data_IF_344508147537
#
_entry.id   IF_344508147537
#
_cell.length_a   1.000
_cell.length_b   1.000
_cell.length_c   1.000
_cell.angle_alpha   90.00
_cell.angle_beta   90.00
_cell.angle_gamma   90.00
#
_symmetry.space_group_name_H-M   'P 1'
#
loop_
_entity.id
_entity.type
_entity.pdbx_description
1 polymer ?
#
# COMPACT_ATOMS: atom_id res chain seq x y z
N UNK A 1 50.59 2.04 -19.13
CA UNK A 1 49.22 2.10 -20.13
C UNK A 1 47.97 1.17 -19.85
N UNK A 2 47.66 1.40 -18.44
CA UNK A 2 46.82 0.67 -17.97
C UNK A 2 45.39 1.23 -16.97
N UNK A 3 45.44 2.07 -17.96
CA UNK A 3 43.58 2.89 -17.11
C UNK A 3 42.10 2.77 -18.09
N UNK A 4 42.32 2.10 -19.18
CA UNK A 4 41.15 2.11 -20.40
C UNK A 4 40.16 1.22 -20.19
N UNK A 5 40.56 0.05 -19.80
CA UNK A 5 39.74 -0.70 -19.51
C UNK A 5 38.50 -1.11 -18.31
N UNK A 6 38.81 -0.16 -17.45
CA UNK A 6 38.18 -0.05 -16.21
C UNK A 6 36.69 1.02 -16.56
N UNK A 7 36.63 2.21 -17.45
CA UNK A 7 35.47 3.24 -17.38
C UNK A 7 34.66 2.40 -18.06
N UNK A 8 34.72 1.81 -19.20
CA UNK A 8 33.89 1.24 -20.05
C UNK A 8 32.63 -0.18 -19.22
N UNK A 9 33.21 -0.17 -18.32
CA UNK A 9 32.43 -1.59 -18.09
C UNK A 9 31.60 -0.55 -17.02
N UNK A 10 31.95 0.59 -15.93
CA UNK A 10 30.88 1.06 -14.86
C UNK A 10 30.23 2.33 -16.18
N UNK A 11 29.96 2.22 -17.71
CA UNK A 11 29.16 3.41 -17.90
C UNK A 11 28.14 2.16 -18.56
N UNK A 12 28.74 0.91 -18.70
CA UNK A 12 27.72 -0.20 -19.26
C UNK A 12 26.75 -0.36 -17.76
N UNK A 13 27.61 -0.47 -16.81
CA UNK A 13 26.96 -1.12 -15.61
C UNK A 13 25.53 0.39 -15.28
N UNK A 14 26.04 1.45 -15.19
CA UNK A 14 25.09 2.45 -15.18
C UNK A 14 23.80 2.67 -16.00
N UNK A 15 24.19 2.57 -17.64
CA UNK A 15 23.02 2.06 -18.14
C UNK A 15 21.96 1.11 -18.21
N UNK A 16 22.64 -0.26 -17.54
CA UNK A 16 21.71 -0.88 -17.33
C UNK A 16 20.74 -0.90 -16.47
N UNK A 17 21.36 -0.26 -15.40
CA UNK A 17 20.84 0.20 -14.37
C UNK A 17 19.53 0.93 -14.51
N UNK A 18 19.86 2.07 -15.23
CA UNK A 18 18.59 2.95 -15.49
C UNK A 18 17.55 2.23 -16.33
N UNK A 19 18.77 1.83 -17.83
CA UNK A 19 17.09 0.73 -18.29
C UNK A 19 15.98 -0.01 -17.66
N UNK A 20 16.71 -0.52 -16.49
CA UNK A 20 16.10 -1.59 -15.61
C UNK A 20 15.00 -0.83 -14.81
N UNK A 21 15.56 0.65 -14.23
CA UNK A 21 14.88 1.41 -13.49
C UNK A 21 13.63 1.91 -14.30
N UNK A 22 13.93 2.15 -15.48
CA UNK A 22 12.88 3.04 -16.25
C UNK A 22 11.63 2.09 -16.51
N UNK A 23 11.84 0.89 -16.76
CA UNK A 23 11.08 -0.10 -17.30
C UNK A 23 10.46 -0.57 -16.23
N UNK A 24 10.97 -0.59 -14.63
CA UNK A 24 10.13 -0.73 -14.04
C UNK A 24 9.18 0.47 -13.40
N UNK A 25 9.04 1.52 -14.23
CA UNK A 25 8.42 2.54 -14.05
C UNK A 25 7.53 2.82 -14.56
N UNK A 26 7.42 2.37 -16.05
CA UNK A 26 6.72 1.74 -17.33
C UNK A 26 5.34 0.69 -16.59
N UNK A 27 6.09 -0.53 -16.14
CA UNK A 27 4.97 -1.33 -15.74
C UNK A 27 4.36 -1.05 -14.74
N UNK A 28 4.83 -0.21 -14.02
CA UNK A 28 3.57 -0.24 -12.47
C UNK A 28 1.96 1.09 -12.99
N UNK A 29 2.97 1.86 -14.16
CA UNK A 29 2.02 2.74 -14.47
C UNK A 29 0.99 1.45 -15.25
N UNK A 30 1.17 0.94 -16.05
CA UNK A 30 1.01 -0.11 -16.95
C UNK A 30 -0.28 -0.91 -16.54
N UNK A 31 -0.16 -1.28 -15.35
CA UNK A 31 -1.14 -2.32 -14.36
C UNK A 31 -1.79 -1.69 -13.65
N UNK A 32 -2.50 -0.26 -13.72
CA UNK A 32 -3.13 0.45 -12.90
C UNK A 32 -4.59 -0.30 -13.36
N UNK A 33 -5.48 -1.19 -13.30
CA UNK A 33 -6.51 -1.24 -13.59
C UNK A 33 -7.46 0.02 -13.76
N UNK A 34 -7.55 0.26 -15.19
CA UNK A 34 -8.50 1.00 -15.45
C UNK A 34 -9.81 1.35 -14.25
N UNK A 35 -10.04 0.89 -13.04
CA UNK A 35 -10.70 1.08 -12.45
C UNK A 35 -11.42 1.98 -12.58
N UNK A 36 -12.65 2.43 -12.83
CA UNK A 36 -13.62 3.43 -13.09
C UNK A 36 -13.72 4.57 -11.69
N UNK A 37 -13.96 5.70 -11.77
CA UNK A 37 -13.28 6.42 -10.33
C UNK A 37 -14.69 5.84 -9.24
N UNK A 38 -15.88 5.74 -9.49
CA UNK A 38 -16.58 5.29 -8.98
C UNK A 38 -16.67 3.39 -8.15
N UNK A 39 -15.96 3.05 -9.46
CA UNK A 39 -15.45 1.43 -8.49
C UNK A 39 -14.42 1.62 -7.41
N UNK A 40 -13.42 2.73 -7.49
CA UNK A 40 -12.57 2.51 -6.37
C UNK A 40 -12.86 3.03 -5.02
N UNK A 41 -14.02 4.13 -5.28
CA UNK A 41 -14.40 4.81 -4.21
C UNK A 41 -15.38 3.67 -3.56
N UNK A 42 -16.34 2.92 -4.41
CA UNK A 42 -17.04 2.03 -4.48
C UNK A 42 -16.38 0.59 -3.26
N UNK A 43 -15.39 0.19 -4.10
CA UNK A 43 -13.97 -0.86 -2.77
C UNK A 43 -13.87 -0.14 -1.62
N UNK A 44 -13.36 1.17 -2.18
CA UNK A 44 -13.32 2.30 -0.52
C UNK A 44 -13.97 2.25 0.74
N UNK A 45 -15.21 2.75 0.37
CA UNK A 45 -16.73 2.06 1.03
C UNK A 45 -16.90 0.98 1.53
N UNK A 46 -17.02 -0.04 0.40
CA UNK A 46 -16.94 -1.03 1.13
C UNK A 46 -16.22 -1.87 2.22
N UNK A 47 -14.64 -1.65 1.89
CA UNK A 47 -13.90 -2.00 2.80
C UNK A 47 -14.24 -1.19 4.26
N UNK A 48 -14.08 0.33 4.33
CA UNK A 48 -14.61 0.97 5.49
C UNK A 48 -15.59 0.76 5.97
N UNK A 49 -16.50 0.43 5.77
CA UNK A 49 -18.23 -0.09 6.05
C UNK A 49 -17.66 -1.55 7.14
N UNK A 50 -16.96 -2.21 6.45
CA UNK A 50 -16.49 -3.76 7.12
C UNK A 50 -15.39 -3.66 7.81
N UNK A 51 -14.93 -2.56 8.22
CA UNK A 51 -14.34 -1.96 9.25
C UNK A 51 -14.96 -1.75 10.50
N UNK A 52 -15.50 -0.95 10.07
CA UNK A 52 -16.12 0.05 11.49
C UNK A 52 -17.80 -1.25 11.83
N UNK A 53 -18.30 -2.09 10.91
CA UNK A 53 -18.98 -3.45 11.21
C UNK A 53 -18.05 -4.07 12.14
N UNK A 54 -17.05 -4.27 11.88
CA UNK A 54 -16.28 -5.68 12.95
C UNK A 54 -16.07 -6.86 11.58
N UNK A 55 -16.60 -6.64 10.44
CA UNK A 55 -16.84 -7.82 9.64
C UNK A 55 -15.20 -8.02 9.18
N UNK A 56 -14.36 -7.06 8.66
CA UNK A 56 -12.89 -6.48 8.52
C UNK A 56 -12.15 -6.48 9.72
N UNK A 57 -11.11 -7.62 9.64
CA UNK A 57 -9.37 -6.77 10.32
C UNK A 57 -9.19 -6.15 9.46
N UNK A 58 -8.23 -5.09 10.89
CA UNK A 58 -7.37 -4.02 9.71
C UNK A 58 -6.67 -4.94 8.54
N UNK A 59 -6.03 -5.86 9.09
CA UNK A 59 -4.54 -7.19 8.19
C UNK A 59 -5.89 -7.42 6.76
N UNK A 60 -6.63 -7.48 6.96
CA UNK A 60 -8.02 -7.96 5.93
C UNK A 60 -8.00 -6.80 4.77
N UNK A 61 -8.78 -5.78 5.57
CA UNK A 61 -8.91 -4.22 4.60
C UNK A 61 -7.67 -3.73 4.19
N UNK A 62 -6.49 -3.90 4.57
CA UNK A 62 -5.43 -3.50 4.12
C UNK A 62 -4.84 -4.22 3.16
N UNK A 63 -4.79 -5.81 3.17
CA UNK A 63 -4.74 -6.45 1.68
C UNK A 63 -5.38 -6.13 0.76
N UNK A 64 -7.14 -6.27 1.26
CA UNK A 64 -8.45 -5.59 0.22
C UNK A 64 -7.69 -4.73 -0.31
N UNK A 65 -7.39 -3.27 -0.01
CA UNK A 65 -6.67 -2.70 -0.46
C UNK A 65 -5.92 -1.93 -1.56
N UNK A 66 -4.94 -2.49 -0.75
CA UNK A 66 -3.62 -2.73 -1.74
C UNK A 66 -3.76 -3.72 -3.19
N UNK A 67 -4.38 -4.79 -3.17
CA UNK A 67 -4.69 -5.50 -4.47
C UNK A 67 -5.78 -4.47 -5.05
N UNK A 68 -6.69 -4.47 -4.52
CA UNK A 68 -7.60 -3.44 -5.15
C UNK A 68 -7.32 -2.78 -5.81
N UNK A 69 -7.26 -1.26 -5.00
CA UNK A 69 -6.79 0.11 -5.24
C UNK A 69 -5.16 0.07 -6.21
N UNK A 70 -4.87 -0.63 -5.44
CA UNK A 70 -2.97 -0.21 -6.13
C UNK A 70 -2.83 -1.71 -7.05
N UNK A 71 -3.33 -2.75 -7.38
CA UNK A 71 -3.04 -4.07 -7.71
C UNK A 71 -1.16 -4.23 -7.66
N UNK A 72 -0.76 -3.67 -6.77
CA UNK A 72 0.67 -4.40 -6.30
C UNK A 72 0.97 -5.29 -5.18
N UNK A 73 1.66 -6.21 -5.84
CA UNK A 73 2.25 -7.32 -4.47
C UNK A 73 2.69 -7.04 -3.01
N UNK A 74 2.88 -7.76 -1.80
CA UNK A 74 3.48 -7.60 -1.01
C UNK A 74 4.57 -6.61 -1.19
N UNK A 75 5.88 -6.92 -1.79
CA UNK A 75 6.59 -6.30 -2.15
C UNK A 75 6.74 -5.02 -2.11
N UNK A 76 6.14 -5.34 -3.30
CA UNK A 76 5.99 -3.41 -3.77
C UNK A 76 5.41 -2.40 -2.77
N UNK A 77 4.60 -2.97 -2.49
CA UNK A 77 3.65 -2.26 -1.53
C UNK A 77 4.59 -1.61 0.15
N UNK A 78 5.32 -3.07 0.12
CA UNK A 78 6.52 -2.56 1.57
C UNK A 78 7.56 -1.47 1.32
N UNK A 79 8.16 -1.30 -0.24
CA UNK A 79 9.17 -0.99 -0.23
C UNK A 79 8.41 0.78 -0.77
N UNK A 80 6.81 0.69 -0.97
CA UNK A 80 6.32 1.95 -0.89
C UNK A 80 5.92 2.79 0.44
N UNK A 81 5.69 1.86 1.45
CA UNK A 81 5.20 2.64 2.17
C UNK A 81 6.29 2.55 3.45
N UNK A 82 7.72 2.15 3.08
CA UNK A 82 8.89 1.72 3.47
C UNK A 82 8.49 1.26 4.61
N UNK A 83 8.30 -0.27 4.51
CA UNK A 83 8.84 -0.72 5.74
C UNK A 83 9.05 -2.15 5.29
N UNK A 84 9.57 -3.94 6.01
CA UNK A 84 9.93 -4.99 6.04
C UNK A 84 8.98 -5.66 4.83
N UNK A 85 9.23 -6.43 3.61
CA UNK A 85 7.62 -7.18 3.26
C UNK A 85 7.48 -8.10 4.12
N UNK A 86 8.51 -9.11 5.44
CA UNK A 86 7.84 -9.54 6.91
C UNK A 86 6.98 -8.58 7.47
N UNK A 87 6.99 -7.47 7.86
CA UNK A 87 6.27 -6.56 8.58
C UNK A 87 4.64 -6.79 8.10
N UNK A 88 4.97 -5.99 6.81
CA UNK A 88 3.80 -6.08 5.89
C UNK A 88 2.76 -7.72 5.72
N UNK A 89 3.23 -8.74 6.01
CA UNK A 89 3.06 -9.90 6.04
C UNK A 89 2.25 -10.75 6.84
N UNK A 90 3.11 -9.90 8.05
CA UNK A 90 2.14 -9.90 9.42
C UNK A 90 1.32 -9.30 9.79
N UNK A 91 1.38 -8.04 9.44
CA UNK A 91 0.00 -7.04 9.36
C UNK A 91 -1.10 -7.38 8.70
N UNK A 92 -1.03 -8.37 7.55
CA UNK A 92 -1.97 -8.50 6.63
C UNK A 92 -2.26 -9.78 7.02
N UNK A 93 -2.12 -10.47 7.97
CA UNK A 93 -2.18 -11.63 8.39
C UNK A 93 -2.78 -11.95 9.95
N UNK A 94 -2.87 -9.90 10.51
CA UNK A 94 -3.31 -10.44 11.79
C UNK A 94 -2.38 -10.32 12.75
N UNK A 95 -1.24 -10.94 12.60
CA UNK A 95 -0.34 -11.45 13.59
C UNK A 95 0.47 -10.39 14.21
N UNK A 96 1.27 -9.32 13.27
CA UNK A 96 1.75 -8.58 13.84
C UNK A 96 1.40 -7.75 15.29
N UNK A 97 1.76 -7.30 16.25
CA UNK A 97 2.36 -6.60 17.39
C UNK A 97 2.88 -5.15 16.96
N UNK A 98 2.25 -4.59 16.40
CA UNK A 98 2.86 -3.11 15.35
C UNK A 98 2.32 -1.92 16.50
N UNK A 99 3.93 -0.82 16.14
CA UNK A 99 2.92 0.60 16.80
C UNK A 99 2.01 1.16 16.05
N UNK A 100 0.99 1.71 16.63
CA UNK A 100 0.15 2.82 16.35
C UNK A 100 0.95 3.62 14.81
N UNK A 101 2.29 4.25 14.85
CA UNK A 101 2.80 4.79 14.55
C UNK A 101 3.34 3.95 12.77
N UNK A 102 3.51 2.88 12.77
CA UNK A 102 3.70 2.05 11.51
C UNK A 102 2.65 1.67 11.08
N UNK A 103 1.12 1.44 11.93
CA UNK A 103 -0.12 0.86 11.23
C UNK A 103 -0.61 2.22 10.43
N UNK A 104 -0.15 3.24 10.91
CA UNK A 104 -0.70 4.70 10.70
C UNK A 104 0.04 5.09 9.28
N UNK A 105 1.19 4.50 8.78
CA UNK A 105 2.14 4.59 7.94
C UNK A 105 1.62 3.69 6.65
N UNK A 106 1.39 2.52 7.05
CA UNK A 106 1.46 1.78 6.16
C UNK A 106 -0.21 2.02 5.83
N UNK A 107 -1.40 2.14 6.31
CA UNK A 107 -2.33 3.08 5.99
C UNK A 107 -2.68 4.07 5.13
N UNK A 108 -1.54 4.59 5.74
CA UNK A 108 -1.74 6.00 4.39
C UNK A 108 -1.38 5.79 3.26
N UNK A 109 -0.63 4.61 2.64
CA UNK A 109 -0.20 4.46 1.30
C UNK A 109 -1.50 3.75 0.95
N UNK A 110 -2.68 3.31 1.31
CA UNK A 110 -3.97 3.06 0.56
C UNK A 110 -5.06 4.29 0.65
N UNK A 111 -4.87 5.77 1.57
CA UNK A 111 -5.72 6.29 1.21
C UNK A 111 -6.61 6.67 2.65
N UNK A 112 -6.04 5.83 3.77
CA UNK A 112 -6.44 5.72 4.75
C UNK A 112 -5.53 6.38 6.09
N UNK A 113 -6.45 6.93 6.98
CA UNK A 113 -5.16 7.22 8.39
C UNK A 113 -6.17 6.77 9.46
N UNK A 114 -5.32 6.42 10.71
CA UNK A 114 -5.78 5.88 11.75
C UNK A 114 -6.40 7.37 12.52
N UNK A 115 -7.60 6.71 12.95
CA UNK A 115 -8.12 7.76 13.88
C UNK A 115 -8.86 7.18 14.82
N UNK A 116 -9.59 7.90 16.25
CA UNK A 116 -9.94 7.14 17.35
C UNK A 116 -11.62 7.87 17.18
N UNK A 117 -12.31 6.54 17.22
CA UNK A 117 -13.68 6.40 17.09
C UNK A 117 -14.57 5.89 18.99
N UNK A 118 -15.63 6.86 19.03
CA UNK A 118 -16.29 6.57 20.04
C UNK A 118 -16.64 5.07 20.43
N UNK A 119 -16.35 4.29 21.77
CA UNK A 119 -16.94 3.21 22.03
C UNK A 119 -17.90 2.56 21.63
N UNK A 120 -18.72 3.83 22.10
CA UNK A 120 -20.79 3.71 22.28
C UNK A 120 -21.06 3.53 20.29
N UNK A 121 -21.86 2.27 20.16
CA UNK A 121 -22.41 2.51 18.88
C UNK A 121 -22.98 3.68 18.02
N UNK A 122 -23.93 4.24 19.21
CA UNK A 122 -24.67 5.23 18.84
C UNK A 122 -24.52 6.51 18.76
N UNK A 123 -23.35 6.63 19.57
CA UNK A 123 -22.38 7.93 18.96
C UNK A 123 -21.87 7.52 17.52
N UNK A 124 -20.72 6.67 17.48
CA UNK A 124 -20.40 6.03 16.38
C UNK A 124 -21.00 6.46 14.73
N UNK A 125 -22.21 5.73 15.31
CA UNK A 125 -23.77 5.68 13.83
C UNK A 125 -24.01 7.21 13.30
N UNK A 126 -23.94 8.45 14.76
CA UNK A 126 -24.47 9.61 14.60
C UNK A 126 -22.77 10.46 13.72
N UNK A 127 -21.92 10.30 13.72
CA UNK A 127 -20.63 10.65 13.33
C UNK A 127 -20.57 10.06 11.71
N UNK A 128 -21.09 8.68 11.29
CA UNK A 128 -21.40 8.35 10.01
C UNK A 128 -22.08 8.84 9.14
N UNK A 129 -23.59 9.09 9.76
CA UNK A 129 -25.18 9.31 9.39
C UNK A 129 -24.86 10.90 8.85
N UNK A 130 -24.06 11.23 8.94
CA UNK A 130 -23.75 12.98 9.02
C UNK A 130 -22.15 13.51 7.99
N UNK A 131 -21.90 12.44 7.67
CA UNK A 131 -20.84 12.79 6.64
C UNK A 131 -21.16 12.29 5.23
#
# INVERSE_FOLDING_TARGET
>A
MSDERNSSNSKAKLEQTKKTVRLGRTALAAKRQNLDISARDNLMLHVCQGLLSGKLTQGEALRKLRLGLLSVNQEQYAKMVGVSRKLLSEIESDKANTSVLVLDKVFRGVGLVLTLMPKDPVLRQQLTDKA
#
